data_IF_831005534163
#
_entry.id   IF_831005534163
#
_cell.length_a   1.000
_cell.length_b   1.000
_cell.length_c   1.000
_cell.angle_alpha   90.00
_cell.angle_beta   90.00
_cell.angle_gamma   90.00
#
_symmetry.space_group_name_H-M   'P 1'
#
loop_
_entity.id
_entity.type
_entity.pdbx_description
1 polymer ?
#
# COMPACT_ATOMS: atom_id res chain seq x y z
N UNK A 1 -29.70 18.84 3.37
CA UNK A 1 -28.93 18.33 3.64
C UNK A 1 -27.86 20.00 3.75
N UNK A 2 -27.66 20.66 4.59
CA UNK A 2 -26.46 21.22 4.21
C UNK A 2 -25.13 21.31 3.87
N UNK A 3 -24.71 21.58 2.91
CA UNK A 3 -23.06 21.20 2.18
C UNK A 3 -22.12 21.67 3.49
N UNK A 4 -21.16 21.00 4.18
CA UNK A 4 -20.48 21.38 5.09
C UNK A 4 -19.54 22.27 4.30
N UNK A 5 -19.38 23.93 5.63
CA UNK A 5 -18.78 24.78 4.45
C UNK A 5 -16.74 24.25 5.15
N UNK A 6 -16.36 24.61 4.37
CA UNK A 6 -14.80 24.67 4.23
C UNK A 6 -13.89 24.06 5.43
N UNK A 7 -14.36 24.97 6.94
CA UNK A 7 -13.92 25.08 8.36
C UNK A 7 -14.46 23.66 8.54
N UNK A 8 -15.56 23.14 8.82
CA UNK A 8 -16.24 21.80 9.03
C UNK A 8 -15.43 20.77 8.40
N UNK A 9 -14.99 20.89 7.30
CA UNK A 9 -14.39 19.55 6.79
C UNK A 9 -13.09 19.36 6.58
N UNK A 10 -12.48 20.75 7.19
CA UNK A 10 -10.62 21.00 8.10
C UNK A 10 -10.81 20.35 8.94
N UNK A 11 -11.85 20.46 9.92
CA UNK A 11 -12.06 20.02 11.63
C UNK A 11 -12.41 18.73 11.54
N UNK A 12 -12.93 17.89 10.27
CA UNK A 12 -13.58 16.37 10.28
C UNK A 12 -12.12 16.10 9.99
N UNK A 13 -11.42 16.54 8.91
CA UNK A 13 -10.08 15.70 8.65
C UNK A 13 -9.10 15.47 9.93
N UNK A 14 -8.84 16.89 10.65
CA UNK A 14 -8.06 16.97 11.28
C UNK A 14 -8.40 16.29 13.04
N UNK A 15 -9.91 15.90 13.27
CA UNK A 15 -9.98 15.05 13.69
C UNK A 15 -9.77 13.54 14.16
N UNK A 16 -9.92 13.26 12.25
CA UNK A 16 -9.33 11.50 11.81
C UNK A 16 -8.06 11.60 11.76
N UNK A 17 -7.29 13.01 12.07
CA UNK A 17 -5.52 12.64 11.64
C UNK A 17 -4.82 12.64 12.98
N UNK A 18 -3.65 11.87 13.14
CA UNK A 18 -3.34 11.33 14.15
C UNK A 18 -1.55 11.79 14.13
N UNK A 19 -0.94 12.33 15.07
CA UNK A 19 0.76 12.53 15.01
C UNK A 19 1.19 11.18 15.24
N UNK A 20 2.29 10.45 15.04
CA UNK A 20 3.07 9.49 14.68
C UNK A 20 4.11 9.53 15.44
N UNK A 21 4.51 8.99 16.37
CA UNK A 21 6.23 9.04 16.65
C UNK A 21 6.85 7.64 16.72
N UNK A 22 7.83 7.52 16.22
CA UNK A 22 8.41 6.37 16.11
C UNK A 22 10.10 6.41 16.29
N UNK A 23 10.34 6.04 17.49
CA UNK A 23 11.70 5.81 18.10
C UNK A 23 12.45 6.79 17.39
N UNK A 24 13.17 7.67 18.45
CA UNK A 24 14.01 9.08 18.20
C UNK A 24 13.05 9.96 17.85
N UNK A 25 14.04 10.71 16.47
CA UNK A 25 13.75 11.99 16.37
C UNK A 25 12.58 12.02 14.74
N UNK A 26 12.16 10.90 14.75
CA UNK A 26 11.43 11.03 13.27
C UNK A 26 9.71 10.86 13.79
N UNK A 27 8.64 12.01 13.31
CA UNK A 27 7.42 12.24 13.74
C UNK A 27 6.91 12.16 11.87
N UNK A 28 5.53 11.91 12.26
CA UNK A 28 4.82 11.67 10.46
C UNK A 28 3.23 11.99 10.99
N UNK A 29 2.81 11.88 10.16
CA UNK A 29 1.11 11.81 10.52
C UNK A 29 0.56 10.67 10.23
N UNK A 30 -0.58 9.96 11.08
CA UNK A 30 -1.50 8.83 10.51
C UNK A 30 -2.90 9.41 10.44
N UNK A 31 -3.73 8.19 9.93
CA UNK A 31 -5.12 8.50 9.60
C UNK A 31 -6.21 7.41 10.36
N UNK A 32 -7.07 7.50 10.96
CA UNK A 32 -7.77 6.59 11.90
C UNK A 32 -8.74 6.49 10.61
N UNK A 33 -8.41 5.19 10.81
CA UNK A 33 -8.85 4.72 9.23
C UNK A 33 -10.62 3.90 9.47
N UNK A 34 -10.49 3.21 10.70
CA UNK A 34 -11.65 2.64 11.40
C UNK A 34 -11.71 3.17 13.06
N UNK A 35 -12.95 3.47 13.20
CA UNK A 35 -13.60 3.48 14.56
C UNK A 35 -13.17 2.83 16.01
N UNK A 36 -12.57 1.60 15.53
CA UNK A 36 -11.96 0.66 16.39
C UNK A 36 -10.78 0.70 16.64
N UNK A 37 -10.01 1.77 16.08
CA UNK A 37 -8.51 1.82 16.89
C UNK A 37 -7.30 1.33 15.36
N UNK A 38 -7.56 1.31 14.09
CA UNK A 38 -7.00 1.01 13.11
C UNK A 38 -6.26 2.31 12.59
N UNK A 39 -5.28 2.91 12.64
CA UNK A 39 -4.71 4.08 11.95
C UNK A 39 -3.83 3.90 10.67
N UNK A 40 -3.54 4.19 9.79
CA UNK A 40 -2.94 4.27 8.58
C UNK A 40 -1.86 5.28 8.42
N UNK A 41 -0.83 4.77 8.61
CA UNK A 41 0.10 5.52 8.30
C UNK A 41 1.56 5.18 6.91
N UNK A 42 2.74 5.73 6.52
CA UNK A 42 3.43 5.75 5.60
C UNK A 42 4.57 4.11 6.25
N UNK A 43 4.90 3.29 6.18
CA UNK A 43 6.13 2.35 6.53
C UNK A 43 7.29 3.72 6.65
N UNK A 44 7.84 3.89 5.96
CA UNK A 44 9.03 5.14 6.38
C UNK A 44 8.32 6.05 7.72
N UNK A 45 7.40 5.72 7.89
CA UNK A 45 7.46 6.94 8.89
C UNK A 45 7.50 5.35 10.46
N UNK A 46 7.14 4.57 10.20
CA UNK A 46 7.48 3.34 11.15
C UNK A 46 8.62 3.23 11.12
N UNK A 47 9.28 3.47 12.43
CA UNK A 47 10.91 2.74 12.71
C UNK A 47 10.67 2.56 13.78
N UNK A 48 11.83 0.84 13.70
CA UNK A 48 11.52 0.36 15.13
C UNK A 48 10.53 -0.15 15.78
N UNK A 49 10.54 -0.94 16.53
CA UNK A 49 9.38 -1.69 17.40
C UNK A 49 8.31 -0.68 18.54
N UNK A 50 8.79 0.07 18.52
CA UNK A 50 7.61 1.17 19.74
C UNK A 50 6.95 2.23 18.79
N UNK A 51 5.95 2.43 18.97
CA UNK A 51 4.88 3.91 17.79
C UNK A 51 4.34 3.95 18.63
N UNK A 52 4.43 5.69 18.95
CA UNK A 52 3.13 6.51 19.78
C UNK A 52 2.59 6.90 19.06
N UNK A 53 0.57 6.93 19.02
CA UNK A 53 0.18 7.90 18.41
C UNK A 53 -0.38 8.89 18.93
N UNK A 54 -0.31 9.79 18.80
CA UNK A 54 -1.65 11.04 19.63
C UNK A 54 -2.64 11.65 18.75
N UNK A 55 -3.67 11.90 19.39
CA UNK A 55 -5.05 11.83 18.70
C UNK A 55 -4.84 13.74 19.19
N UNK A 56 -5.91 14.11 18.22
CA UNK A 56 -6.22 15.70 17.61
C UNK A 56 -6.24 16.14 19.48
N UNK A 57 -6.97 15.56 20.17
CA UNK A 57 -7.54 16.04 21.52
C UNK A 57 -6.28 15.78 22.34
N UNK A 58 -4.97 15.62 22.16
CA UNK A 58 -3.54 14.98 22.88
C UNK A 58 -3.07 14.09 23.73
N UNK A 59 -4.80 13.12 23.40
CA UNK A 59 -4.32 11.45 24.08
C UNK A 59 -3.51 10.82 23.16
N UNK A 60 -2.45 10.04 23.93
CA UNK A 60 -1.33 9.17 23.26
C UNK A 60 -1.59 7.63 23.82
N UNK A 61 -1.36 7.07 22.70
CA UNK A 61 -1.39 5.72 23.11
C UNK A 61 -0.25 5.02 22.24
N UNK A 62 0.12 4.24 22.98
CA UNK A 62 1.05 2.63 22.68
C UNK A 62 0.56 2.29 21.37
N UNK A 63 0.97 2.30 19.96
CA UNK A 63 0.30 1.65 18.93
C UNK A 63 1.27 0.10 18.54
N UNK A 64 0.53 -0.74 18.44
CA UNK A 64 0.91 -2.46 17.70
C UNK A 64 1.35 -2.55 16.38
N UNK A 65 1.99 -2.73 15.62
CA UNK A 65 2.42 -2.43 14.15
C UNK A 65 1.82 -3.90 13.88
N UNK A 66 0.53 -3.89 13.16
CA UNK A 66 -0.01 -4.81 12.53
C UNK A 66 0.57 -5.72 11.75
N UNK A 67 0.82 -4.63 10.47
CA UNK A 67 0.99 -4.86 9.07
C UNK A 67 1.98 -3.63 8.64
N UNK A 68 2.88 -4.13 7.88
CA UNK A 68 3.71 -3.14 7.01
C UNK A 68 3.97 -3.52 5.68
N UNK A 69 3.51 -2.85 4.89
CA UNK A 69 4.20 -3.18 3.39
C UNK A 69 5.04 -2.04 2.63
N UNK A 70 6.30 -1.73 2.67
CA UNK A 70 7.21 -0.95 2.58
C UNK A 70 7.41 -1.00 1.14
N UNK A 71 7.01 -1.74 0.27
CA UNK A 71 6.97 -1.42 -1.40
C UNK A 71 5.95 -0.75 -1.45
N UNK A 72 5.17 -0.43 -1.03
CA UNK A 72 3.76 0.39 -1.30
C UNK A 72 3.57 1.75 -0.22
N UNK A 73 4.93 1.38 0.81
CA UNK A 73 5.06 2.43 1.43
C UNK A 73 3.38 2.97 2.62
N UNK A 74 3.31 2.08 2.57
CA UNK A 74 2.04 1.78 3.65
C UNK A 74 2.66 1.26 5.47
N UNK A 75 1.42 1.08 6.14
CA UNK A 75 1.68 0.76 7.69
C UNK A 75 0.34 0.93 8.13
N UNK A 76 0.08 -0.45 9.23
CA UNK A 76 -1.39 -0.63 9.81
C UNK A 76 -1.04 -0.27 10.84
N UNK A 77 -1.22 0.62 11.99
CA UNK A 77 -1.27 0.41 13.44
C UNK A 77 -2.23 -0.08 14.22
N UNK A 78 -2.50 -0.33 15.13
CA UNK A 78 -3.42 -0.73 16.01
C UNK A 78 -3.23 0.16 17.59
N UNK A 79 -4.38 0.83 17.70
CA UNK A 79 -4.59 1.44 19.15
C UNK A 79 -5.26 0.82 19.65
N UNK A 80 -5.46 0.79 21.05
CA UNK A 80 -6.49 0.52 22.15
C UNK A 80 -7.21 1.21 22.57
N UNK A 81 -8.57 1.52 21.38
CA UNK A 81 -9.26 2.61 21.87
C UNK A 81 -10.61 2.88 21.17
N UNK A 82 -11.82 2.79 21.18
CA UNK A 82 -13.07 2.99 20.74
C UNK A 82 -13.41 3.97 20.19
N UNK A 83 -14.41 3.94 19.40
CA UNK A 83 -15.47 4.92 19.23
C UNK A 83 -14.87 6.38 18.65
N UNK A 84 -13.29 6.22 18.19
CA UNK A 84 -12.48 7.11 17.19
C UNK A 84 -13.50 7.78 15.77
N UNK A 85 -13.30 8.99 15.41
CA UNK A 85 -13.79 9.82 14.69
C UNK A 85 -12.80 9.05 13.03
N UNK A 86 -13.03 8.31 12.47
CA UNK A 86 -12.92 7.40 11.71
C UNK A 86 -12.58 8.25 9.90
N UNK A 87 -11.52 8.38 9.23
CA UNK A 87 -11.97 9.20 8.00
C UNK A 87 -12.93 8.25 7.14
N UNK A 88 -13.91 9.10 6.19
CA UNK A 88 -14.49 8.47 5.55
C UNK A 88 -13.45 8.19 4.46
N UNK A 89 -13.26 7.07 3.36
CA UNK A 89 -12.84 7.48 1.98
C UNK A 89 -13.64 6.95 1.14
N UNK A 90 -12.50 7.56 -0.23
CA UNK A 90 -14.22 7.77 -1.39
C UNK A 90 -12.72 6.75 -2.23
N UNK A 91 -13.70 6.62 -3.54
CA UNK A 91 -13.19 5.73 -4.18
C UNK A 91 -12.04 6.60 -5.43
N UNK A 92 -10.90 6.26 -5.18
CA UNK A 92 -9.82 6.98 -5.68
C UNK A 92 -9.47 6.39 -7.64
N UNK A 93 -10.21 5.87 -8.30
CA UNK A 93 -10.31 5.37 -9.62
C UNK A 93 -11.51 6.40 -10.11
N UNK A 94 -12.14 7.49 -9.65
CA UNK A 94 -13.12 7.97 -9.79
C UNK A 94 -12.42 9.50 -9.82
N UNK A 95 -11.17 10.02 -9.33
CA UNK A 95 -10.69 11.28 -9.20
C UNK A 95 -10.02 11.39 -10.58
N UNK A 96 -10.47 13.14 -10.66
CA UNK A 96 -10.32 13.97 -11.97
C UNK A 96 -9.21 15.09 -11.68
N UNK A 97 -8.74 15.11 -12.84
CA UNK A 97 -7.61 16.30 -12.60
C UNK A 97 -8.41 17.81 -12.73
N UNK A 98 -8.04 18.51 -11.66
CA UNK A 98 -9.09 19.69 -11.42
C UNK A 98 -9.23 19.77 -10.33
N UNK A 99 -10.29 18.78 -9.73
CA UNK A 99 -10.34 18.36 -8.31
C UNK A 99 -9.80 18.88 -7.30
N UNK A 100 -10.71 19.54 -6.07
CA UNK A 100 -10.01 20.28 -5.40
C UNK A 100 -9.02 19.17 -4.22
N UNK A 101 -8.20 18.80 -4.02
CA UNK A 101 -7.22 18.17 -2.78
C UNK A 101 -6.85 19.10 -1.84
N UNK A 102 -6.89 18.47 -0.64
CA UNK A 102 -7.08 19.11 1.12
C UNK A 102 -6.16 18.10 1.56
N UNK A 103 -4.57 18.63 2.16
CA UNK A 103 -3.98 17.71 2.95
C UNK A 103 -3.72 18.26 4.34
N UNK A 104 -4.38 16.99 5.09
CA UNK A 104 -3.71 17.68 6.71
C UNK A 104 -2.21 16.40 6.82
N UNK A 105 -1.99 17.48 7.76
CA UNK A 105 -0.93 16.54 8.46
C UNK A 105 -0.56 17.51 10.23
N UNK A 106 0.86 17.18 10.23
CA UNK A 106 1.19 17.21 12.09
C UNK A 106 3.01 18.00 10.86
N UNK A 107 3.38 18.62 10.24
CA UNK A 107 4.55 19.17 9.81
C UNK A 107 5.26 20.12 10.99
N UNK A 108 6.29 19.30 11.18
CA UNK A 108 7.70 20.36 12.36
C UNK A 108 6.97 20.01 13.76
N UNK A 109 5.69 18.84 13.63
CA UNK A 109 5.34 19.01 15.10
C UNK A 109 4.12 20.32 15.40
N UNK A 110 3.44 20.83 14.24
CA UNK A 110 2.61 21.66 14.24
C UNK A 110 1.13 20.71 13.81
N UNK A 111 0.02 20.55 14.88
CA UNK A 111 -1.01 18.98 14.91
C UNK A 111 -1.62 19.81 14.36
N UNK A 112 -2.51 18.95 13.28
CA UNK A 112 -3.35 19.03 11.97
C UNK A 112 -3.71 20.57 11.11
N UNK A 113 -2.03 21.01 10.78
CA UNK A 113 -1.89 21.75 9.49
C UNK A 113 -2.39 21.47 8.27
N UNK A 114 -2.70 22.47 7.42
CA UNK A 114 -3.58 22.21 6.63
C UNK A 114 -3.15 22.96 5.62
N UNK A 115 -3.32 22.38 3.96
CA UNK A 115 -2.96 22.66 3.03
C UNK A 115 -3.81 22.35 1.84
N UNK A 116 -3.76 22.75 1.06
CA UNK A 116 -4.65 22.80 0.00
C UNK A 116 -4.48 22.74 -1.69
N UNK A 117 -5.10 22.60 -2.51
CA UNK A 117 -4.23 22.60 -4.10
C UNK A 117 -5.40 21.96 -5.21
N UNK A 118 -5.06 20.94 -5.96
CA UNK A 118 -6.26 20.63 -7.22
C UNK A 118 -5.29 19.20 -7.41
N UNK A 119 -5.99 18.11 -7.55
CA UNK A 119 -5.13 17.02 -8.67
C UNK A 119 -4.91 17.31 -9.70
N UNK A 120 -3.77 16.80 -9.93
CA UNK A 120 -2.82 17.00 -10.37
C UNK A 120 -3.23 15.86 -11.63
N UNK A 121 -2.90 14.57 -11.43
CA UNK A 121 -3.16 13.43 -12.25
C UNK A 121 -3.31 12.04 -11.33
N UNK A 122 -3.56 11.07 -12.16
CA UNK A 122 -3.88 9.55 -11.34
C UNK A 122 -3.12 8.35 -11.94
N UNK A 123 -2.29 7.91 -11.55
CA UNK A 123 -1.76 7.54 -12.31
C UNK A 123 0.17 6.95 -12.33
N UNK A 124 0.92 6.12 -12.80
CA UNK A 124 2.05 5.95 -12.54
C UNK A 124 2.95 7.44 -12.80
N UNK A 125 4.61 7.07 -12.35
CA UNK A 125 5.23 8.34 -12.41
C UNK A 125 6.21 7.76 -13.35
N UNK A 126 6.79 8.23 -14.19
CA UNK A 126 7.96 7.86 -14.40
C UNK A 126 9.15 8.10 -13.93
N UNK A 127 9.81 6.77 -13.54
CA UNK A 127 10.98 6.50 -12.80
C UNK A 127 11.02 6.39 -11.24
N UNK A 128 9.52 5.84 -10.94
CA UNK A 128 9.17 5.63 -9.60
C UNK A 128 8.05 4.14 -9.86
N UNK A 129 8.54 3.33 -10.96
CA UNK A 129 8.21 1.80 -11.61
C UNK A 129 6.76 2.41 -11.16
N UNK A 130 5.76 1.05 -11.06
CA UNK A 130 3.96 0.55 -11.54
C UNK A 130 3.12 1.27 -10.84
N UNK A 131 3.81 1.72 -9.91
CA UNK A 131 2.56 2.11 -8.73
C UNK A 131 1.72 3.26 -9.47
N UNK A 132 0.66 3.24 -8.80
CA UNK A 132 -0.27 4.45 -9.36
C UNK A 132 -0.30 5.72 -7.94
N UNK A 133 0.09 6.42 -8.34
CA UNK A 133 -0.33 7.90 -7.70
C UNK A 133 -1.06 8.54 -7.55
N UNK A 134 -1.90 9.15 -6.86
CA UNK A 134 -2.25 10.58 -6.54
C UNK A 134 -1.46 11.93 -6.91
N UNK A 135 -1.08 12.58 -7.91
CA UNK A 135 -0.29 13.55 -8.22
C UNK A 135 -1.66 14.95 -8.05
N UNK A 136 -0.81 15.92 -6.70
CA UNK A 136 -1.97 17.33 -6.27
C UNK A 136 -0.60 17.95 -6.45
N UNK A 137 -1.06 19.16 -6.76
CA UNK A 137 -0.02 20.56 -6.38
C UNK A 137 -0.51 21.04 -5.40
N UNK A 138 -0.50 20.53 -4.08
CA UNK A 138 -0.49 21.03 -2.72
C UNK A 138 0.76 21.01 -2.13
N UNK A 139 1.77 21.50 -0.92
CA UNK A 139 2.43 22.07 -0.45
C UNK A 139 2.98 21.79 0.37
N UNK A 140 3.49 20.22 0.51
CA UNK A 140 3.86 19.43 1.54
C UNK A 140 5.14 19.53 2.48
N UNK A 141 5.41 19.25 3.98
CA UNK A 141 6.76 19.37 4.30
C UNK A 141 6.67 18.59 5.16
N UNK A 142 8.34 18.13 5.77
CA UNK A 142 7.99 17.02 6.59
C UNK A 142 7.58 16.76 7.73
N UNK A 143 6.64 16.09 8.11
CA UNK A 143 5.97 15.27 8.90
C UNK A 143 4.11 15.01 8.26
N UNK A 144 3.85 16.17 6.75
CA UNK A 144 2.96 15.08 6.54
C UNK A 144 2.09 13.94 5.93
N UNK A 145 3.55 13.16 5.81
CA UNK A 145 3.47 11.63 5.31
C UNK A 145 3.05 11.06 6.57
N UNK A 146 2.19 10.57 6.18
CA UNK A 146 0.47 9.48 6.64
C UNK A 146 -0.85 9.94 6.64
N UNK A 147 -0.08 11.16 6.64
CA UNK A 147 -1.54 11.97 6.77
C UNK A 147 -2.46 12.13 5.47
N UNK A 148 -3.49 12.16 5.60
CA UNK A 148 -4.71 12.34 4.39
C UNK A 148 -4.23 13.36 3.28
N UNK A 149 -4.66 12.97 1.85
CA UNK A 149 -5.25 13.80 1.09
C UNK A 149 -6.37 13.30 0.89
N UNK A 150 -7.62 14.83 0.86
CA UNK A 150 -8.84 14.21 0.85
C UNK A 150 -9.44 15.42 -0.47
N UNK A 151 -10.59 14.81 -0.47
CA UNK A 151 -11.44 15.56 -1.64
C UNK A 151 -12.45 17.01 -1.17
N UNK A 152 -12.89 17.45 -2.17
CA UNK A 152 -13.99 18.57 -1.56
C UNK A 152 -14.76 18.40 -0.56
N UNK A 153 -15.23 16.78 -0.34
CA UNK A 153 -16.17 16.49 0.36
C UNK A 153 -15.78 16.06 1.76
N UNK A 154 -14.33 16.59 2.13
CA UNK A 154 -13.24 15.85 3.20
C UNK A 154 -13.48 14.06 2.98
N UNK A 155 -13.55 13.68 1.98
CA UNK A 155 -13.13 11.82 2.11
C UNK A 155 -11.91 11.75 1.63
N UNK A 156 -11.25 10.74 2.13
CA UNK A 156 -9.66 10.46 1.98
C UNK A 156 -9.71 10.03 0.73
N UNK A 157 -8.61 10.27 -0.27
CA UNK A 157 -8.52 9.77 -1.66
C UNK A 157 -7.39 9.31 -2.02
N UNK A 158 -6.18 9.79 -0.67
CA UNK A 158 -5.07 9.45 -0.89
C UNK A 158 -4.12 9.38 0.92
N UNK A 159 -2.71 8.83 1.17
CA UNK A 159 -2.32 8.83 1.93
C UNK A 159 -0.60 9.55 1.61
N UNK A 160 -0.74 10.44 2.21
CA UNK A 160 0.25 11.48 1.48
C UNK A 160 1.96 10.77 2.14
N UNK A 161 2.60 10.54 1.11
CA UNK A 161 3.92 10.03 1.25
C UNK A 161 4.86 10.90 0.86
N UNK A 162 5.35 11.38 -0.51
CA UNK A 162 6.42 11.97 -0.49
C UNK A 162 5.96 13.72 -1.72
N UNK A 163 7.12 14.42 -1.91
CA UNK A 163 6.85 14.78 -2.96
C UNK A 163 8.13 14.71 -4.20
N UNK A 164 7.45 14.56 -5.21
CA UNK A 164 8.55 14.55 -6.69
C UNK A 164 8.05 15.69 -7.48
N UNK A 165 9.12 16.24 -7.57
CA UNK A 165 9.53 17.97 -8.04
C UNK A 165 8.25 18.78 -7.09
N UNK A 166 7.41 19.43 -7.76
CA UNK A 166 6.75 20.28 -7.18
C UNK A 166 4.89 20.02 -6.73
N UNK A 167 5.00 18.31 -7.07
CA UNK A 167 3.63 17.88 -6.81
C UNK A 167 4.03 16.81 -5.66
N UNK A 168 3.04 16.85 -4.63
CA UNK A 168 2.79 15.90 -3.57
C UNK A 168 2.17 14.73 -4.56
N UNK A 169 2.78 13.48 -3.81
CA UNK A 169 2.19 12.52 -4.23
C UNK A 169 1.86 11.45 -3.12
N UNK A 170 0.61 11.08 -3.22
CA UNK A 170 -0.02 10.20 -2.35
C UNK A 170 -0.36 8.57 -2.50
N UNK A 171 -0.23 8.48 -1.73
CA UNK A 171 -1.23 6.25 -2.01
C UNK A 171 -2.17 6.27 -2.12
N UNK A 172 -2.97 6.02 -3.40
CA UNK A 172 -4.51 5.97 -3.37
C UNK A 172 -5.39 4.85 -2.50
N UNK A 173 -6.36 5.58 -2.04
CA UNK A 173 -7.41 4.67 -0.59
C UNK A 173 -7.80 3.58 -1.70
N UNK A 174 -7.76 3.17 -2.87
CA UNK A 174 -7.93 1.67 -3.25
C UNK A 174 -6.80 1.01 -3.02
N UNK A 175 -5.31 1.34 -2.93
CA UNK A 175 -4.30 0.78 -2.37
C UNK A 175 -4.46 0.69 -0.93
N UNK A 176 -5.04 1.71 -0.31
CA UNK A 176 -4.63 1.45 1.22
C UNK A 176 -6.22 0.52 1.49
N UNK A 177 -6.88 0.48 1.10
CA UNK A 177 -8.15 -0.71 1.34
C UNK A 177 -7.84 -1.92 0.88
N UNK A 178 -7.13 -2.48 -0.13
CA UNK A 178 -6.46 -3.72 -0.85
C UNK A 178 -5.65 -3.91 0.14
N UNK A 179 -4.61 -2.97 0.74
CA UNK A 179 -3.60 -3.26 2.00
C UNK A 179 -4.43 -3.32 3.15
N UNK A 180 -4.94 -3.33 3.74
CA UNK A 180 -5.82 -3.66 4.73
C UNK A 180 -6.52 -4.59 4.66
N UNK A 181 -7.50 -4.71 3.94
CA UNK A 181 -8.02 -6.30 3.45
C UNK A 181 -7.28 -7.21 3.19
N UNK A 182 -6.07 -7.43 2.39
CA UNK A 182 -5.07 -8.37 2.63
C UNK A 182 -4.29 -8.86 3.94
N UNK A 183 -5.04 -8.06 5.01
CA UNK A 183 -4.71 -8.64 6.13
C UNK A 183 -2.72 -9.08 6.73
N UNK A 184 -2.64 -9.39 8.10
CA UNK A 184 -1.00 -9.65 7.74
C UNK A 184 -0.95 -11.35 7.54
N UNK A 185 -2.13 -11.99 7.32
CA UNK A 185 -2.34 -13.71 6.42
C UNK A 185 -2.38 -13.17 4.98
N UNK A 186 -2.11 -12.45 4.35
CA UNK A 186 -2.04 -12.79 3.01
C UNK A 186 -0.82 -12.90 2.44
N UNK A 187 -0.28 -14.07 2.17
CA UNK A 187 0.94 -14.53 1.58
C UNK A 187 1.31 -13.55 0.88
N UNK A 188 2.58 -12.85 0.91
CA UNK A 188 3.00 -12.38 0.11
C UNK A 188 4.09 -13.16 -1.01
N UNK A 189 4.44 -13.80 -2.79
CA UNK A 189 5.19 -14.75 -3.23
C UNK A 189 6.37 -13.42 -3.54
N UNK A 190 6.61 -12.08 -4.00
CA UNK A 190 7.45 -11.40 -3.87
C UNK A 190 8.10 -11.25 -5.69
N UNK A 191 7.37 -11.13 -6.87
CA UNK A 191 7.24 -10.96 -8.02
C UNK A 191 6.37 -9.91 -8.20
N UNK A 192 6.97 -9.98 -9.50
CA UNK A 192 6.29 -8.55 -10.63
C UNK A 192 6.00 -9.50 -11.58
N UNK A 193 4.86 -9.30 -12.34
CA UNK A 193 4.28 -10.29 -13.20
C UNK A 193 3.27 -9.64 -14.27
N UNK A 194 3.03 -10.48 -15.29
CA UNK A 194 2.78 -9.32 -16.85
C UNK A 194 1.82 -10.64 -17.16
N UNK A 195 0.70 -10.27 -17.51
CA UNK A 195 -0.58 -11.45 -18.24
C UNK A 195 0.01 -11.60 -19.57
N UNK A 196 -0.19 -12.28 -20.03
CA UNK A 196 0.52 -12.86 -21.48
C UNK A 196 -0.22 -14.27 -22.34
N UNK A 197 -0.64 -14.40 -23.39
CA UNK A 197 -0.81 -15.58 -23.90
C UNK A 197 0.21 -16.28 -24.99
N UNK A 198 0.63 -17.32 -23.88
CA UNK A 198 1.36 -18.12 -24.44
C UNK A 198 1.15 -18.98 -25.35
N UNK A 199 1.74 -19.28 -27.05
CA UNK A 199 1.43 -20.27 -27.60
C UNK A 199 2.16 -22.28 -27.16
N UNK A 200 1.39 -22.91 -27.29
CA UNK A 200 2.59 -24.02 -26.21
C UNK A 200 2.39 -25.38 -27.08
N UNK A 201 1.72 -25.20 -28.38
CA UNK A 201 1.76 -26.52 -29.42
C UNK A 201 1.64 -25.91 -30.77
N UNK A 202 2.27 -26.83 -31.63
CA UNK A 202 2.07 -26.32 -33.25
C UNK A 202 0.36 -25.81 -33.81
N UNK A 203 -0.40 -26.59 -33.36
CA UNK A 203 -1.86 -25.83 -33.09
C UNK A 203 -2.72 -25.15 -32.87
N UNK A 204 -1.64 -23.48 -32.40
CA UNK A 204 -2.00 -22.78 -32.45
C UNK A 204 -2.74 -22.02 -31.31
N UNK A 205 -3.11 -23.31 -29.95
CA UNK A 205 -3.75 -22.81 -28.83
C UNK A 205 -2.92 -22.35 -27.84
N UNK A 206 -3.12 -21.10 -27.49
CA UNK A 206 -2.89 -19.93 -26.63
C UNK A 206 -3.11 -20.66 -25.30
N UNK A 207 -1.95 -20.65 -24.24
CA UNK A 207 -2.80 -20.70 -22.85
C UNK A 207 -2.11 -19.36 -21.78
N UNK A 208 -3.48 -19.02 -21.28
CA UNK A 208 -2.83 -17.47 -20.18
C UNK A 208 -1.95 -18.37 -19.32
N UNK A 209 -0.51 -17.40 -18.94
CA UNK A 209 0.12 -17.35 -18.60
C UNK A 209 0.29 -15.89 -17.77
N UNK A 210 1.42 -15.81 -16.83
CA UNK A 210 1.61 -14.36 -16.03
C UNK A 210 3.62 -14.64 -16.30
N UNK A 211 3.91 -13.90 -16.97
CA UNK A 211 5.46 -13.62 -16.95
C UNK A 211 6.13 -12.89 -15.81
N UNK A 212 7.11 -13.52 -15.54
CA UNK A 212 7.51 -12.89 -14.04
C UNK A 212 8.64 -12.04 -15.12
N UNK A 213 8.14 -10.51 -14.49
CA UNK A 213 9.21 -9.71 -14.98
C UNK A 213 10.26 -9.37 -13.75
N UNK A 214 10.22 -9.37 -12.65
CA UNK A 214 11.24 -9.26 -11.17
C UNK A 214 10.47 -10.45 -10.53
N UNK A 215 11.67 -10.71 -9.55
CA UNK A 215 11.88 -11.45 -8.34
C UNK A 215 12.52 -10.60 -7.46
N UNK A 216 12.03 -10.64 -6.26
CA UNK A 216 12.53 -9.69 -5.20
C UNK A 216 13.86 -10.38 -4.60
N UNK A 217 14.79 -9.86 -4.29
CA UNK A 217 16.30 -10.99 -3.33
C UNK A 217 15.21 -11.11 -1.56
N UNK A 218 15.36 -12.50 -1.38
CA UNK A 218 14.59 -13.01 -0.05
C UNK A 218 13.39 -12.86 -0.26
N UNK A 219 12.88 -13.02 -1.12
CA UNK A 219 11.51 -13.12 -1.25
C UNK A 219 10.97 -14.59 -1.20
N UNK A 220 10.12 -15.47 -1.47
CA UNK A 220 9.34 -16.60 -1.25
C UNK A 220 9.49 -16.96 -2.72
N UNK A 221 9.70 -16.73 -3.73
CA UNK A 221 9.77 -16.66 -4.78
C UNK A 221 11.09 -16.97 -5.35
N UNK A 222 11.93 -16.19 -4.56
CA UNK A 222 13.31 -16.08 -4.84
C UNK A 222 14.07 -17.47 -4.38
N UNK A 223 13.57 -17.49 -2.42
CA UNK A 223 14.35 -19.22 -2.33
C UNK A 223 13.46 -20.13 -2.71
N UNK A 224 12.25 -20.08 -3.63
CA UNK A 224 12.09 -21.43 -4.94
C UNK A 224 12.89 -21.30 -5.92
N UNK A 225 13.24 -20.38 -6.25
CA UNK A 225 14.47 -19.68 -6.91
C UNK A 225 13.27 -20.09 -8.76
N UNK A 226 12.45 -19.04 -8.40
CA UNK A 226 12.21 -18.48 -9.54
C UNK A 226 12.62 -17.45 -10.06
N UNK A 227 12.68 -17.06 -10.92
CA UNK A 227 13.32 -16.09 -11.92
C UNK A 227 12.83 -15.52 -12.96
N UNK A 228 13.21 -13.89 -12.93
CA UNK A 228 12.33 -13.09 -14.17
C UNK A 228 12.92 -14.04 -15.34
N UNK A 229 11.24 -14.13 -16.52
CA UNK A 229 11.36 -14.91 -17.18
C UNK A 229 10.41 -16.41 -17.43
N UNK A 230 10.53 -16.60 -15.97
CA UNK A 230 9.10 -17.88 -15.91
C UNK A 230 7.66 -17.34 -16.54
N UNK A 231 6.94 -18.26 -16.49
CA UNK A 231 5.75 -18.18 -16.90
C UNK A 231 4.87 -18.94 -15.81
N UNK A 232 4.24 -18.30 -15.26
CA UNK A 232 3.38 -18.70 -14.19
C UNK A 232 1.93 -19.67 -14.60
N UNK A 233 1.62 -20.54 -14.62
CA UNK A 233 0.34 -20.99 -15.37
C UNK A 233 -0.73 -21.60 -14.28
N UNK A 234 -0.53 -21.62 -13.17
CA UNK A 234 -1.42 -21.81 -12.21
C UNK A 234 -1.13 -22.54 -10.62
N UNK A 235 -1.50 -23.17 -10.08
CA UNK A 235 -1.34 -23.83 -8.88
C UNK A 235 -1.97 -25.25 -9.36
N UNK A 236 -1.43 -26.66 -8.39
CA UNK A 236 -1.56 -27.57 -8.67
C UNK A 236 -3.49 -27.80 -8.65
N UNK A 237 -4.17 -26.66 -7.64
CA UNK A 237 -5.73 -26.45 -8.21
C UNK A 237 -6.62 -25.91 -9.08
N UNK A 238 -5.58 -25.45 -9.66
CA UNK A 238 -6.27 -23.97 -10.71
C UNK A 238 -5.35 -23.41 -11.31
N UNK A 239 -5.69 -23.57 -12.84
CA UNK A 239 -4.73 -22.69 -14.07
C UNK A 239 -5.55 -21.02 -13.72
N UNK A 240 -4.40 -20.52 -13.90
CA UNK A 240 -4.51 -18.81 -13.73
C UNK A 240 -5.41 -18.54 -15.65
N UNK A 241 -6.76 -17.78 -15.10
CA UNK A 241 -6.87 -16.80 -16.34
C UNK A 241 -7.30 -16.02 -16.25
N UNK A 242 -6.67 -14.99 -15.21
CA UNK A 242 -6.64 -13.66 -14.59
C UNK A 242 -5.27 -13.33 -13.82
N UNK A 243 -5.16 -12.20 -13.90
CA UNK A 243 -4.14 -11.61 -12.58
C UNK A 243 -4.21 -12.16 -11.36
N UNK A 244 -5.53 -11.89 -11.15
CA UNK A 244 -6.58 -11.65 -9.97
C UNK A 244 -6.43 -13.55 -9.45
N UNK A 245 -6.33 -14.39 -10.15
CA UNK A 245 -6.18 -15.74 -9.87
C UNK A 245 -4.98 -16.09 -8.93
N UNK A 246 -3.92 -15.35 -9.29
CA UNK A 246 -2.90 -15.34 -8.62
C UNK A 246 -2.81 -14.65 -7.00
N UNK A 247 -3.33 -13.67 -7.03
CA UNK A 247 -3.93 -13.12 -5.60
C UNK A 247 -4.73 -13.69 -4.91
N UNK A 248 -5.50 -14.32 -5.34
CA UNK A 248 -6.60 -15.18 -5.09
C UNK A 248 -5.57 -16.24 -4.20
N UNK A 249 -4.59 -17.32 -4.91
CA UNK A 249 -4.14 -18.33 -4.54
C UNK A 249 -3.32 -17.68 -3.37
N UNK A 250 -3.16 -16.44 -3.26
CA UNK A 250 -2.46 -15.80 -2.04
C UNK A 250 -2.90 -15.65 -1.12
N UNK A 251 -4.04 -15.94 -1.01
CA UNK A 251 -5.08 -15.70 0.30
C UNK A 251 -5.26 -16.36 1.07
N UNK A 252 -5.39 -16.36 1.80
CA UNK A 252 -5.21 -17.32 3.89
C UNK A 252 -4.31 -17.04 4.38
N UNK A 253 -4.26 -18.16 5.44
CA UNK A 253 -3.39 -18.21 6.67
C UNK A 253 -2.02 -18.65 5.84
N UNK A 254 -1.39 -17.65 6.34
CA UNK A 254 0.50 -18.22 6.68
C UNK A 254 0.64 -18.56 8.13
N UNK A 255 2.09 -19.41 7.97
CA UNK A 255 2.52 -20.38 6.59
C UNK A 255 1.77 -21.33 5.97
N UNK A 256 2.17 -21.39 4.75
CA UNK A 256 2.00 -22.32 4.00
C UNK A 256 2.18 -22.57 2.90
N UNK A 257 2.67 -23.87 2.31
CA UNK A 257 3.49 -24.11 1.01
C UNK A 257 2.17 -23.61 -0.07
N UNK A 258 2.74 -22.87 -1.01
CA UNK A 258 1.75 -22.69 -2.28
C UNK A 258 2.93 -23.17 -3.64
N UNK A 259 2.19 -24.03 -4.38
CA UNK A 259 2.62 -25.18 -5.27
C UNK A 259 2.29 -24.54 -6.58
N UNK A 260 3.23 -24.20 -6.79
CA UNK A 260 2.86 -22.97 -8.34
C UNK A 260 3.72 -24.15 -9.70
N UNK A 261 2.58 -24.00 -10.66
CA UNK A 261 2.82 -24.61 -12.11
C UNK A 261 3.57 -23.50 -13.09
N UNK A 262 4.91 -23.49 -13.63
CA UNK A 262 5.41 -22.78 -14.60
C UNK A 262 6.66 -23.38 -15.27
N UNK A 263 6.45 -22.22 -16.95
CA UNK A 263 7.69 -22.47 -17.76
C UNK A 263 8.76 -21.68 -17.44
N UNK A 264 10.03 -22.45 -18.06
CA UNK A 264 11.12 -21.99 -18.20
C UNK A 264 12.01 -22.14 -19.18
N UNK A 265 12.36 -21.22 -20.32
CA UNK A 265 12.87 -21.68 -21.32
C UNK A 265 12.20 -22.94 -22.45
N UNK A 266 12.06 -23.70 -22.15
CA UNK A 266 10.91 -24.80 -22.87
C UNK A 266 9.65 -24.81 -22.56
N UNK A 267 8.84 -24.10 -23.36
CA UNK A 267 7.04 -24.07 -23.43
C UNK A 267 6.55 -25.46 -23.36
N UNK A 268 7.04 -26.22 -24.11
CA UNK A 268 6.60 -27.94 -23.71
C UNK A 268 6.60 -28.27 -22.39
N UNK A 269 7.42 -27.87 -21.31
CA UNK A 269 7.37 -28.74 -20.74
C UNK A 269 7.11 -28.04 -18.88
N UNK A 270 5.71 -28.42 -18.50
CA UNK A 270 5.63 -27.46 -17.36
C UNK A 270 6.21 -27.75 -16.20
N UNK A 271 6.95 -27.34 -15.82
CA UNK A 271 7.69 -27.15 -14.15
C UNK A 271 6.76 -27.14 -12.81
N UNK A 272 7.10 -27.33 -11.80
CA UNK A 272 6.17 -27.39 -10.48
C UNK A 272 7.34 -27.24 -9.32
N UNK A 273 7.01 -25.69 -8.44
CA UNK A 273 8.03 -25.61 -7.38
C UNK A 273 7.22 -25.15 -6.30
N UNK A 274 7.57 -25.62 -5.07
CA UNK A 274 6.64 -26.01 -3.89
C UNK A 274 7.12 -24.64 -3.29
N UNK A 275 6.71 -23.33 -3.41
CA UNK A 275 6.99 -22.05 -2.65
C UNK A 275 6.40 -22.13 -0.76
N UNK A 276 7.62 -21.69 -0.11
CA UNK A 276 7.17 -21.20 1.03
C UNK A 276 6.60 -19.91 1.62
N UNK A 277 5.08 -19.90 1.45
CA UNK A 277 4.65 -18.57 1.93
C UNK A 277 4.86 -18.54 3.57
N UNK A 278 5.58 -17.27 3.73
CA UNK A 278 5.66 -16.50 4.93
C UNK A 278 5.17 -15.17 5.37
N UNK A 279 4.83 -14.48 6.40
CA UNK A 279 5.66 -13.49 6.85
C UNK A 279 6.60 -12.82 5.95
N UNK A 280 6.51 -11.60 5.46
CA UNK A 280 8.01 -11.29 4.92
C UNK A 280 8.64 -11.23 6.03
N UNK A 281 10.03 -11.35 5.95
CA UNK A 281 10.93 -11.38 6.91
C UNK A 281 11.45 -9.59 6.65
N UNK A 282 11.66 -9.12 7.77
CA UNK A 282 12.10 -7.54 7.45
C UNK A 282 14.08 -8.05 6.82
N UNK A 283 13.98 -7.15 5.64
CA UNK A 283 14.93 -7.03 4.83
C UNK A 283 16.00 -6.65 5.77
N UNK A 284 16.75 -7.35 6.07
CA UNK A 284 17.90 -7.01 6.57
C UNK A 284 18.83 -6.05 5.69
N UNK A 285 19.37 -5.12 7.53
CA UNK A 285 20.17 -3.67 6.69
C UNK A 285 21.51 -4.63 6.66
N UNK A 286 21.81 -3.84 5.02
CA UNK A 286 23.34 -4.22 4.85
C UNK A 286 23.82 -3.51 6.07
N UNK A 287 24.63 -4.59 6.49
CA UNK A 287 25.77 -4.16 7.87
C UNK A 287 26.94 -3.49 7.03
N UNK A 288 26.80 -2.37 7.43
CA UNK A 288 28.20 -1.27 6.76
C UNK A 288 29.54 -2.05 7.12
N UNK A 289 30.19 -2.15 6.04
CA UNK A 289 31.63 -2.96 6.08
C UNK A 289 32.41 -1.34 6.27
#
# INVERSE_FOLDING_TARGET
>A
MAIPGFGEIAEQLRRSTVLVHSGGRGAGSGVIWSSDGVVVTNAHVVRGSRVNVQLWDGREFEAAIHSRDPRRDLAQLRIDSANLPAASAADSSELRPGELAIAIGNPMGFVGALATGVIHAVGPLRGLGRQTWVQADVRLAPGNSGGPLADARGRVVGINTMVAGRLALAIPSNAVHYFLSAGPENAWLGVTVHPALIPRSADASKTFGLVVLEVEPGSPADLASLLPGDILLGTEEKPFKAIEDLAGALQGRSPRVLRVEFLRGDYSKTRRVAVQLGTPVPARSPVAA
#
